data_IF_453124284200
#
_entry.id   IF_453124284200
#
_cell.length_a   1.000
_cell.length_b   1.000
_cell.length_c   1.000
_cell.angle_alpha   90.00
_cell.angle_beta   90.00
_cell.angle_gamma   90.00
#
_symmetry.space_group_name_H-M   'P 1'
#
loop_
_entity.id
_entity.type
_entity.pdbx_description
1 polymer ?
#
# COMPACT_ATOMS: atom_id res chain seq x y z
N UNK A 1 1.98 11.50 15.09
CA UNK A 1 2.37 9.94 15.65
C UNK A 1 1.13 9.21 14.60
N UNK A 2 0.98 8.10 14.79
CA UNK A 2 0.14 7.30 14.33
C UNK A 2 -0.15 5.93 15.10
N UNK A 3 -0.80 5.33 15.07
CA UNK A 3 -1.81 4.36 16.18
C UNK A 3 -0.59 3.36 16.37
N UNK A 4 0.40 2.77 15.75
CA UNK A 4 1.36 1.65 15.79
C UNK A 4 2.37 2.63 17.07
N UNK A 5 2.16 3.99 17.82
CA UNK A 5 3.17 4.14 18.60
C UNK A 5 2.07 5.16 19.59
N UNK A 6 0.80 4.70 19.49
CA UNK A 6 -0.52 5.28 20.33
C UNK A 6 -0.11 4.30 21.97
N UNK A 7 -0.55 4.84 22.77
CA UNK A 7 -1.50 4.12 24.04
C UNK A 7 -2.87 4.34 23.83
N UNK A 8 -3.83 3.41 24.65
CA UNK A 8 -5.67 3.55 24.50
C UNK A 8 -5.67 5.10 25.61
N UNK A 9 -6.69 5.94 25.00
CA UNK A 9 -7.84 5.41 24.51
C UNK A 9 -7.37 5.30 22.54
N UNK A 10 -6.23 6.42 22.24
CA UNK A 10 -6.28 7.23 20.99
C UNK A 10 -5.91 6.15 20.06
N UNK A 11 -4.70 4.98 20.24
CA UNK A 11 -4.55 4.02 19.69
C UNK A 11 -5.70 3.08 18.50
N UNK A 12 -6.69 2.83 19.79
CA UNK A 12 -7.86 2.25 19.17
C UNK A 12 -8.59 3.14 18.06
N UNK A 13 -8.76 4.33 19.33
CA UNK A 13 -9.67 5.42 17.77
C UNK A 13 -9.32 5.64 16.66
N UNK A 14 -7.92 5.53 16.65
CA UNK A 14 -7.49 6.15 15.63
C UNK A 14 -6.89 5.22 14.19
N UNK A 15 -6.77 3.64 15.03
CA UNK A 15 -6.67 2.08 14.37
C UNK A 15 -8.28 1.46 13.74
N UNK A 16 -9.86 2.10 14.85
CA UNK A 16 -10.68 2.09 14.15
C UNK A 16 -11.01 2.59 13.15
N UNK A 17 -10.50 3.86 12.55
CA UNK A 17 -10.44 4.19 10.85
C UNK A 17 -10.33 3.54 10.18
N UNK A 18 -9.68 2.48 10.50
CA UNK A 18 -9.03 1.78 8.98
C UNK A 18 -9.50 0.23 8.70
N UNK A 19 -9.85 -0.67 10.67
CA UNK A 19 -9.30 -1.68 10.82
C UNK A 19 -10.58 -2.76 9.95
N UNK A 20 -11.44 -1.62 9.00
CA UNK A 20 -12.66 -2.74 8.22
C UNK A 20 -11.76 -3.12 7.01
N UNK A 21 -11.22 -2.63 6.90
CA UNK A 21 -10.31 -3.36 5.63
C UNK A 21 -9.74 -4.68 5.31
N UNK A 22 -9.48 -4.65 6.91
CA UNK A 22 -9.01 -5.73 7.21
C UNK A 22 -9.58 -6.95 8.81
N UNK A 23 -11.03 -7.10 8.71
CA UNK A 23 -11.83 -7.59 9.13
C UNK A 23 -11.74 -8.73 7.99
N UNK A 24 -11.84 -10.05 8.76
CA UNK A 24 -12.53 -11.25 7.53
C UNK A 24 -13.21 -11.04 6.61
N UNK A 25 -14.34 -10.48 6.71
CA UNK A 25 -15.42 -10.26 5.30
C UNK A 25 -14.36 -9.47 4.84
N UNK A 26 -13.71 -8.33 4.62
CA UNK A 26 -13.94 -7.78 3.81
C UNK A 26 -11.98 -8.55 2.85
N UNK A 27 -11.19 -8.90 3.80
CA UNK A 27 -10.37 -9.98 3.21
C UNK A 27 -10.67 -11.39 2.43
N UNK A 28 -11.82 -12.08 2.91
CA UNK A 28 -12.62 -12.70 2.16
C UNK A 28 -13.08 -12.89 1.04
N UNK A 29 -13.83 -11.37 0.97
CA UNK A 29 -13.86 -10.06 -0.57
C UNK A 29 -12.97 -10.26 -1.63
N UNK A 30 -11.74 -10.04 -1.03
CA UNK A 30 -10.77 -9.84 -1.46
C UNK A 30 -9.96 -11.53 -2.53
N UNK A 31 -10.20 -12.16 -2.16
CA UNK A 31 -9.69 -13.58 -2.16
C UNK A 31 -9.64 -14.01 -3.95
N UNK A 32 -10.87 -13.63 -4.75
CA UNK A 32 -10.57 -13.85 -5.80
C UNK A 32 -9.71 -12.61 -6.42
N UNK A 33 -9.73 -11.63 -6.07
CA UNK A 33 -8.44 -10.36 -6.67
C UNK A 33 -7.16 -10.99 -6.06
N UNK A 34 -6.89 -11.33 -5.09
CA UNK A 34 -5.48 -11.85 -4.31
C UNK A 34 -4.83 -13.19 -5.36
N UNK A 35 -6.14 -14.39 -5.26
CA UNK A 35 -5.63 -15.50 -5.94
C UNK A 35 -5.31 -15.01 -7.98
N UNK A 36 -6.14 -13.81 -8.33
CA UNK A 36 -6.02 -13.43 -9.65
C UNK A 36 -4.82 -13.15 -9.68
N UNK A 37 -4.29 -12.12 -9.03
CA UNK A 37 -2.62 -11.38 -9.13
C UNK A 37 -1.74 -12.56 -9.06
N UNK A 38 -1.94 -13.12 -7.78
CA UNK A 38 -1.02 -14.56 -8.00
C UNK A 38 -1.14 -15.04 -9.11
N UNK A 39 -1.82 -15.21 -10.10
CA UNK A 39 -1.90 -16.24 -10.93
C UNK A 39 -1.10 -15.57 -12.17
N UNK A 40 -1.60 -14.15 -12.20
CA UNK A 40 -1.02 -13.07 -13.60
C UNK A 40 0.59 -13.22 -13.47
N UNK A 41 1.33 -13.27 -11.92
CA UNK A 41 2.18 -12.86 -11.70
C UNK A 41 3.14 -14.12 -12.08
N UNK A 42 2.33 -15.35 -11.54
CA UNK A 42 2.98 -16.63 -11.78
C UNK A 42 3.25 -16.76 -13.22
N UNK A 43 2.14 -16.07 -14.05
CA UNK A 43 2.39 -16.60 -15.51
C UNK A 43 3.51 -15.87 -16.33
N UNK A 44 3.29 -14.49 -15.65
CA UNK A 44 4.61 -13.75 -16.39
C UNK A 44 5.97 -14.09 -15.91
N UNK A 45 6.03 -14.81 -14.93
CA UNK A 45 7.24 -15.59 -14.20
C UNK A 45 7.58 -16.44 -15.12
N UNK A 46 7.01 -17.82 -15.61
CA UNK A 46 6.97 -18.98 -16.18
C UNK A 46 6.99 -18.44 -17.96
N UNK A 47 6.50 -17.03 -17.78
CA UNK A 47 7.46 -16.96 -19.72
C UNK A 47 8.32 -16.06 -19.39
N UNK A 48 8.73 -15.46 -18.35
CA UNK A 48 10.70 -14.84 -18.55
C UNK A 48 11.03 -16.01 -18.56
N UNK A 49 11.07 -17.50 -17.37
CA UNK A 49 11.74 -18.61 -17.26
C UNK A 49 11.75 -19.61 -18.64
N UNK A 50 11.18 -18.97 -19.53
CA UNK A 50 10.56 -20.22 -20.65
C UNK A 50 12.14 -21.02 -21.45
N UNK A 51 13.07 -19.71 -21.15
CA UNK A 51 14.58 -20.18 -21.77
C UNK A 51 15.05 -20.99 -20.84
N UNK A 52 14.97 -21.75 -20.01
CA UNK A 52 15.74 -21.74 -18.87
C UNK A 52 17.33 -21.08 -17.77
N UNK A 53 16.55 -19.97 -17.98
CA UNK A 53 17.64 -19.09 -17.21
C UNK A 53 16.99 -18.92 -15.78
N UNK A 54 17.92 -18.61 -14.85
CA UNK A 54 17.39 -18.37 -13.45
C UNK A 54 16.82 -17.16 -13.41
N UNK A 55 15.21 -16.96 -12.60
CA UNK A 55 15.05 -15.79 -12.64
C UNK A 55 14.73 -15.39 -11.17
N UNK A 56 14.52 -14.00 -10.60
CA UNK A 56 14.73 -12.86 -9.50
C UNK A 56 13.06 -13.84 -9.31
N UNK A 57 12.84 -14.76 -8.03
CA UNK A 57 11.49 -14.67 -7.54
C UNK A 57 10.81 -13.19 -6.53
N UNK A 58 11.99 -12.86 -5.89
CA UNK A 58 12.24 -11.72 -5.42
C UNK A 58 11.24 -10.37 -6.07
N UNK A 59 11.72 -10.10 -7.25
CA UNK A 59 11.87 -9.09 -7.82
C UNK A 59 10.04 -9.19 -8.92
N UNK A 60 9.84 -10.77 -9.66
CA UNK A 60 8.57 -10.92 -10.27
C UNK A 60 7.62 -11.76 -9.56
N UNK A 61 8.00 -12.04 -8.52
CA UNK A 61 6.58 -12.62 -7.30
C UNK A 61 6.49 -11.91 -6.00
N UNK A 62 7.45 -12.80 -5.13
CA UNK A 62 7.79 -11.86 -3.87
C UNK A 62 7.14 -10.74 -3.70
N UNK A 63 8.36 -9.60 -4.31
CA UNK A 63 7.84 -8.19 -4.24
C UNK A 63 6.62 -8.14 -4.63
N UNK A 64 6.00 -7.82 -5.89
CA UNK A 64 4.75 -7.32 -6.44
C UNK A 64 3.49 -8.13 -5.71
N UNK A 65 3.70 -9.08 -5.50
CA UNK A 65 2.28 -10.21 -4.63
C UNK A 65 1.67 -9.24 -3.73
N UNK A 66 2.09 -9.35 -2.74
CA UNK A 66 2.07 -8.22 -1.27
C UNK A 66 1.62 -6.72 -1.85
N UNK A 67 2.64 -5.86 -2.70
CA UNK A 67 2.50 -4.64 -2.90
C UNK A 67 1.34 -4.08 -3.57
N UNK A 68 1.02 -5.00 -4.95
CA UNK A 68 0.27 -4.99 -5.35
C UNK A 68 -1.37 -4.60 -4.69
N UNK A 69 -1.79 -5.89 -3.66
CA UNK A 69 -2.78 -5.45 -2.69
C UNK A 69 -2.66 -4.93 -1.75
N UNK A 70 -1.70 -4.53 -1.35
CA UNK A 70 -1.62 -3.41 -0.38
C UNK A 70 -2.13 -1.91 -0.94
N UNK A 71 -1.81 -1.70 -2.43
CA UNK A 71 -1.90 -0.37 -2.95
C UNK A 71 -3.00 -0.58 -3.61
N UNK A 72 -3.65 -1.55 -3.95
CA UNK A 72 -5.22 -1.54 -4.12
C UNK A 72 -6.16 -1.66 -3.16
N UNK A 73 -5.98 -1.49 -1.62
CA UNK A 73 -6.67 -1.48 -0.74
C UNK A 73 -6.60 -0.03 -0.71
N UNK A 74 -5.34 0.67 -0.65
CA UNK A 74 -5.39 2.09 -0.69
C UNK A 74 -5.65 2.95 -1.60
N UNK A 75 -6.35 2.22 -2.31
CA UNK A 75 -6.90 2.83 -3.82
C UNK A 75 -5.81 3.52 -4.74
N UNK A 76 -4.93 3.24 -5.18
CA UNK A 76 -3.62 3.44 -6.13
C UNK A 76 -4.28 2.50 -7.76
N UNK A 77 -4.44 3.00 -8.25
CA UNK A 77 -4.93 2.70 -9.72
C UNK A 77 -3.81 1.80 -10.35
N UNK A 78 -4.38 0.82 -10.98
CA UNK A 78 -3.27 -0.22 -11.42
C UNK A 78 -2.24 0.00 -12.38
N UNK A 79 -2.52 1.00 -12.94
CA UNK A 79 -1.39 1.83 -14.20
C UNK A 79 -0.06 1.85 -12.91
N UNK A 80 -0.25 2.27 -11.65
CA UNK A 80 1.28 2.98 -11.41
C UNK A 80 1.50 2.18 -9.96
N UNK A 81 0.92 0.57 -10.06
CA UNK A 81 1.45 -0.24 -9.30
C UNK A 81 2.85 -0.89 -9.54
N UNK A 82 3.44 -0.36 -10.55
CA UNK A 82 4.72 -1.23 -10.68
C UNK A 82 5.78 -0.45 -10.74
N UNK A 83 5.42 1.29 -10.96
CA UNK A 83 6.69 2.17 -10.26
C UNK A 83 6.28 2.36 -9.00
N UNK A 84 5.45 2.49 -8.36
CA UNK A 84 5.18 2.64 -6.69
C UNK A 84 6.15 1.20 -5.99
N UNK A 85 5.13 0.11 -6.31
CA UNK A 85 6.12 -1.17 -5.72
C UNK A 85 7.37 -0.94 -6.13
N UNK A 86 8.27 -0.67 -7.38
CA UNK A 86 9.70 -0.49 -7.03
C UNK A 86 10.18 0.84 -6.27
N UNK A 87 9.61 1.94 -6.05
CA UNK A 87 9.63 2.96 -5.16
C UNK A 87 10.16 2.42 -3.57
N UNK A 88 8.79 1.67 -3.41
CA UNK A 88 8.77 1.05 -1.77
C UNK A 88 9.79 -0.22 -1.89
N UNK A 89 10.23 -1.02 -2.77
CA UNK A 89 11.69 -1.33 -2.34
C UNK A 89 12.66 -1.02 -2.10
N UNK A 90 12.98 0.29 -3.12
CA UNK A 90 14.34 1.16 -2.43
C UNK A 90 14.30 1.25 -1.01
N UNK A 91 13.15 1.72 -0.84
CA UNK A 91 13.51 2.34 0.78
C UNK A 91 13.57 1.42 1.68
N UNK A 92 13.78 -0.07 1.67
CA UNK A 92 14.06 -0.99 2.92
C UNK A 92 15.00 -1.50 1.58
N UNK A 93 15.42 -1.90 0.82
CA UNK A 93 16.88 -2.22 0.11
C UNK A 93 18.67 -1.82 1.13
N UNK A 94 18.82 -2.40 1.45
CA UNK A 94 19.97 -2.81 2.19
C UNK A 94 21.29 -2.32 1.16
N UNK A 95 21.10 -2.24 -0.28
CA UNK A 95 21.94 -1.23 -1.27
C UNK A 95 21.61 -0.18 -1.56
N UNK A 96 20.27 0.21 -1.03
CA UNK A 96 19.92 1.78 -1.31
C UNK A 96 20.85 2.68 -0.26
N UNK A 97 21.30 4.26 -1.10
CA UNK A 97 21.98 5.22 -0.21
C UNK A 97 20.65 5.62 0.50
N UNK A 98 20.86 5.91 2.05
CA UNK A 98 19.78 7.34 3.06
C UNK A 98 19.02 8.34 1.72
N UNK A 99 20.18 8.57 0.83
CA UNK A 99 19.37 9.56 0.30
C UNK A 99 18.20 8.72 -0.95
N UNK A 100 18.75 7.38 -1.03
CA UNK A 100 17.52 7.34 -1.96
C UNK A 100 16.35 6.83 -1.29
N UNK A 101 16.69 6.16 -0.29
CA UNK A 101 16.02 5.21 0.36
C UNK A 101 14.72 6.81 1.16
N UNK A 102 15.40 8.15 1.54
CA UNK A 102 14.45 9.02 2.03
C UNK A 102 13.96 9.51 0.92
N UNK A 103 14.31 9.50 -0.33
CA UNK A 103 13.86 10.26 -1.64
C UNK A 103 12.55 9.61 -1.94
N UNK A 104 12.28 7.93 -2.05
CA UNK A 104 11.68 7.34 -2.10
C UNK A 104 10.48 7.28 -1.22
N UNK A 105 11.07 7.35 0.04
CA UNK A 105 9.70 7.67 1.18
C UNK A 105 9.32 8.86 0.68
N UNK A 106 9.90 10.21 0.76
CA UNK A 106 8.95 11.26 0.09
C UNK A 106 7.88 11.38 -1.48
N UNK A 107 8.39 10.74 -2.35
CA UNK A 107 7.88 10.20 -3.41
C UNK A 107 6.45 9.16 -3.16
N UNK A 108 6.58 9.14 -2.39
CA UNK A 108 5.10 8.04 -1.61
C UNK A 108 4.46 8.16 -0.99
N UNK A 109 4.82 9.51 -0.43
CA UNK A 109 4.20 10.52 0.81
C UNK A 109 3.47 11.28 -0.42
N UNK A 110 4.26 12.15 -0.95
CA UNK A 110 3.71 13.06 -1.80
C UNK A 110 2.78 12.07 -2.91
N UNK A 111 3.24 11.16 -3.45
CA UNK A 111 2.10 10.61 -4.61
C UNK A 111 0.36 10.08 -3.50
N UNK A 112 0.48 9.67 -2.38
CA UNK A 112 -0.74 9.09 -1.80
C UNK A 112 -1.55 10.75 -1.26
N UNK A 113 -1.09 11.89 -1.19
CA UNK A 113 -1.05 13.43 -0.59
C UNK A 113 -2.10 13.84 -1.94
N UNK A 114 -1.71 14.12 -3.43
CA UNK A 114 -2.06 14.05 -4.59
C UNK A 114 -3.31 12.63 -4.30
N UNK A 115 -3.51 11.35 -4.53
CA UNK A 115 -4.63 10.81 -4.59
C UNK A 115 -5.38 10.94 -3.48
N UNK A 116 -5.53 11.74 -2.25
CA UNK A 116 -6.07 12.16 -1.72
C UNK A 116 -6.65 13.44 -2.10
N UNK A 117 -6.56 14.36 -2.72
CA UNK A 117 -7.05 15.32 -3.30
C UNK A 117 -8.03 14.68 -4.48
N UNK A 118 -7.62 13.64 -5.42
CA UNK A 118 -8.56 13.01 -6.22
C UNK A 118 -9.53 12.32 -5.51
N UNK A 119 -9.39 11.33 -4.44
CA UNK A 119 -10.66 11.42 -3.21
C UNK A 119 -11.41 11.72 -3.13
N UNK A 120 -10.89 13.08 -2.36
CA UNK A 120 -12.03 13.58 -1.96
C UNK A 120 -12.55 14.65 -2.85
N UNK A 121 -12.28 14.89 -4.18
CA UNK A 121 -13.73 15.11 -5.46
C UNK A 121 -14.17 14.02 -6.04
N UNK A 122 -13.85 12.70 -6.23
CA UNK A 122 -14.51 11.56 -6.44
C UNK A 122 -13.95 10.38 -5.40
N UNK A 123 -14.90 9.91 -4.59
CA UNK A 123 -14.56 8.80 -3.82
C UNK A 123 -14.69 7.70 -4.23
N UNK A 124 -13.98 6.56 -4.26
CA UNK A 124 -14.05 5.20 -4.86
C UNK A 124 -13.90 3.99 -2.96
N UNK A 125 -14.33 3.35 -3.19
CA UNK A 125 -14.29 2.16 -2.16
C UNK A 125 -12.61 1.75 -2.06
N UNK A 126 -12.04 2.37 -1.31
CA UNK A 126 -10.37 2.54 -0.83
C UNK A 126 -10.08 3.31 0.48
N UNK A 127 -9.05 2.99 1.16
CA UNK A 127 -8.88 3.08 2.41
C UNK A 127 -8.51 4.71 2.14
N UNK A 128 -8.09 5.63 1.23
CA UNK A 128 -7.92 6.72 1.34
C UNK A 128 -8.99 7.83 1.34
N UNK A 129 -10.21 6.97 0.45
CA UNK A 129 -11.26 7.82 0.07
C UNK A 129 -12.15 7.36 1.59
N UNK A 130 -12.38 6.35 1.83
CA UNK A 130 -12.58 6.75 3.66
C UNK A 130 -11.94 7.62 4.56
N UNK A 131 -10.70 7.66 4.71
CA UNK A 131 -9.96 8.21 5.38
C UNK A 131 -10.48 9.83 4.97
N UNK A 132 -10.81 10.44 3.70
CA UNK A 132 -10.99 11.67 3.13
C UNK A 132 -12.29 11.97 3.33
N UNK A 133 -13.54 11.41 3.19
CA UNK A 133 -14.62 11.35 3.47
C UNK A 133 -14.73 11.44 5.06
N UNK A 134 -14.87 9.98 6.01
CA UNK A 134 -14.87 10.08 7.33
C UNK A 134 -14.66 10.60 8.25
N UNK A 135 -12.58 11.32 8.10
CA UNK A 135 -12.06 11.80 8.82
C UNK A 135 -11.46 13.20 8.68
N UNK A 136 -10.70 13.18 7.54
CA UNK A 136 -10.62 14.75 6.66
C UNK A 136 -12.02 15.53 6.83
N UNK A 137 -12.59 15.47 5.90
CA UNK A 137 -13.93 16.35 5.51
C UNK A 137 -14.36 16.63 6.90
N UNK A 138 -14.49 15.99 7.55
CA UNK A 138 -15.61 16.36 9.74
C UNK A 138 -14.76 16.70 9.96
N UNK A 139 -13.19 17.21 9.59
CA UNK A 139 -12.13 17.94 10.58
C UNK A 139 -11.85 17.00 11.80
N UNK A 140 -11.64 15.38 11.84
CA UNK A 140 -11.61 14.39 12.65
C UNK A 140 -9.84 14.80 12.98
N UNK A 141 -9.02 14.68 11.59
CA UNK A 141 -7.63 14.36 10.72
C UNK A 141 -7.31 16.07 10.01
N UNK A 142 -6.38 16.26 10.13
CA UNK A 142 -5.96 16.94 9.16
C UNK A 142 -5.91 16.00 7.97
N UNK A 143 -5.02 16.63 6.59
CA UNK A 143 -4.66 15.65 5.31
C UNK A 143 -3.38 15.04 5.62
N UNK A 144 -2.75 15.67 6.21
CA UNK A 144 -1.46 14.69 6.76
C UNK A 144 -1.28 13.91 7.43
N UNK A 145 -2.01 13.75 8.85
CA UNK A 145 -2.46 12.96 9.30
C UNK A 145 -2.62 11.64 8.55
N UNK A 146 -3.90 11.77 7.88
CA UNK A 146 -4.68 10.62 7.25
C UNK A 146 -3.67 10.44 6.15
N UNK A 147 -2.77 11.33 5.47
CA UNK A 147 -1.51 10.51 4.78
C UNK A 147 -0.63 9.68 5.45
N UNK A 148 -0.25 10.17 6.49
CA UNK A 148 0.52 9.35 7.32
C UNK A 148 -0.28 7.85 7.72
N UNK A 149 -1.44 7.85 8.34
CA UNK A 149 -2.09 6.54 8.17
C UNK A 149 -1.92 5.41 7.22
N UNK A 150 -2.79 6.63 5.99
CA UNK A 150 -2.19 5.34 4.44
C UNK A 150 -0.53 4.98 4.65
N UNK A 151 0.68 5.48 4.49
CA UNK A 151 1.67 5.45 4.52
C UNK A 151 2.03 4.29 5.52
N UNK A 152 1.93 4.43 7.03
CA UNK A 152 1.77 3.45 7.93
C UNK A 152 1.34 1.77 7.60
N UNK A 153 -0.09 1.88 6.70
CA UNK A 153 -0.44 0.96 6.15
C UNK A 153 0.59 0.22 5.27
N UNK A 154 0.72 0.84 4.40
CA UNK A 154 1.62 0.42 3.07
C UNK A 154 2.97 -0.11 3.68
N UNK A 155 3.97 0.89 4.82
CA UNK A 155 4.69 0.12 4.73
C UNK A 155 5.52 -0.39 5.73
N UNK A 156 4.35 -0.98 6.96
CA UNK A 156 4.34 -1.54 8.30
C UNK A 156 4.41 -3.25 7.98
N UNK A 157 3.48 -3.71 6.93
CA UNK A 157 3.87 -5.18 6.57
C UNK A 157 4.38 -5.15 5.14
N UNK A 158 4.49 -4.82 4.06
CA UNK A 158 4.67 -5.04 3.04
C UNK A 158 6.24 -5.76 3.03
N UNK A 159 6.79 -5.29 3.60
CA UNK A 159 8.43 -5.94 3.16
C UNK A 159 8.80 -6.95 4.05
N UNK A 160 7.75 -7.57 5.47
CA UNK A 160 7.96 -8.59 6.40
C UNK A 160 6.87 -9.73 5.23
N UNK A 161 6.09 -9.78 4.39
CA UNK A 161 5.20 -10.37 3.52
C UNK A 161 6.00 -10.88 2.27
N UNK A 162 7.03 -10.24 1.44
CA UNK A 162 8.48 -10.67 0.72
C UNK A 162 8.88 -11.28 1.06
#
# INVERSE_FOLDING_TARGET
PTFVDMDAPDHLRQRGMVESFFERSHVDGMMQYIVKTAQDLMDALKAKGKNGEPVDLIEHFALPLPSYIIYTILGVPFSDLPFLTQQNAIRTNGSATARDASAASQGLLDYMATLFDKRLAAPQDDVISKLAIEQVKPGHLDKAEAVQIAFLLLVAGNATVV
#
